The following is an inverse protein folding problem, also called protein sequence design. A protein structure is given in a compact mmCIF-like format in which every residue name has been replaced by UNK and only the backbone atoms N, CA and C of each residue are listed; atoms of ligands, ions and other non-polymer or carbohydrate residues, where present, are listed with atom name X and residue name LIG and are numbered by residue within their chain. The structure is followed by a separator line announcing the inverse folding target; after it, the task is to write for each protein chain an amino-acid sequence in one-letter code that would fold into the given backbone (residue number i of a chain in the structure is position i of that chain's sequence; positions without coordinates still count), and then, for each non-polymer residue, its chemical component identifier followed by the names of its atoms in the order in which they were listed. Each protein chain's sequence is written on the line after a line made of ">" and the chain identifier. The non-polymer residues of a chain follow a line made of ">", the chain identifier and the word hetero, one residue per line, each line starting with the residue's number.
data_IF_788608155873
#
_entry.id   IF_788608155873
#
_cell.length_a   1.000
_cell.length_b   1.000
_cell.length_c   1.000
_cell.angle_alpha   90.00
_cell.angle_beta   90.00
_cell.angle_gamma   90.00
#
_symmetry.space_group_name_H-M   'P 1'
#
loop_
_entity.id
_entity.type
_entity.pdbx_description
1 polymer ?
#
# COMPACT_ATOMS: atom_id res chain seq x y z
N UNK A 1 -0.09 8.36 -15.65
CA UNK A 1 -0.45 6.98 -15.90
C UNK A 1 1.17 6.67 -15.89
N UNK A 2 1.18 5.39 -15.51
CA UNK A 2 2.66 4.65 -15.31
C UNK A 2 2.79 4.82 -16.90
N UNK A 3 4.29 5.05 -17.38
CA UNK A 3 4.28 4.80 -18.92
C UNK A 3 4.16 3.46 -19.42
N UNK A 4 4.22 3.17 -20.53
CA UNK A 4 4.11 1.43 -21.02
C UNK A 4 5.42 1.52 -21.96
N UNK A 5 6.17 0.23 -21.57
CA UNK A 5 5.60 -1.27 -20.46
C UNK A 5 6.20 -0.46 -19.08
N UNK A 6 4.88 -1.04 -18.31
CA UNK A 6 4.50 -0.93 -16.99
C UNK A 6 6.04 -1.52 -16.48
N UNK A 7 6.85 -2.93 -17.12
CA UNK A 7 7.22 -3.70 -16.54
C UNK A 7 8.82 -3.60 -17.28
N UNK A 8 9.85 -3.80 -16.67
CA UNK A 8 11.28 -3.66 -17.48
C UNK A 8 11.51 -5.53 -17.95
N UNK A 9 10.80 -5.94 -18.62
CA UNK A 9 10.93 -7.29 -19.13
C UNK A 9 12.16 -7.78 -19.72
N UNK A 10 12.35 -6.79 -20.81
CA UNK A 10 13.59 -7.12 -21.08
C UNK A 10 14.62 -7.44 -20.24
N UNK A 11 14.87 -6.98 -18.89
CA UNK A 11 15.84 -6.56 -18.27
C UNK A 11 16.02 -7.73 -17.56
N UNK A 12 17.71 -8.92 -17.39
CA UNK A 12 18.13 -9.69 -16.40
C UNK A 12 17.94 -9.60 -14.73
N UNK A 13 17.89 -10.53 -14.00
CA UNK A 13 17.62 -10.12 -12.85
C UNK A 13 18.94 -9.43 -12.29
N UNK A 14 20.19 -9.30 -12.84
CA UNK A 14 20.95 -8.99 -12.81
C UNK A 14 21.36 -7.46 -13.05
N UNK A 15 20.50 -7.19 -13.97
CA UNK A 15 20.21 -5.72 -14.65
C UNK A 15 18.96 -4.85 -14.48
N UNK A 16 18.05 -5.72 -13.49
CA UNK A 16 16.61 -5.12 -13.98
C UNK A 16 15.52 -5.90 -13.12
N UNK A 17 16.42 -7.18 -11.61
CA UNK A 17 15.64 -7.52 -11.04
C UNK A 17 15.00 -8.87 -11.85
N UNK A 18 14.78 -9.00 -13.10
CA UNK A 18 13.91 -9.93 -13.80
C UNK A 18 12.72 -10.44 -13.59
N UNK A 19 12.06 -9.57 -14.42
CA UNK A 19 10.58 -9.92 -14.16
C UNK A 19 10.02 -11.01 -14.97
N UNK A 20 9.21 -11.81 -14.58
CA UNK A 20 8.29 -12.70 -15.05
C UNK A 20 7.78 -12.16 -16.21
N UNK A 21 7.72 -12.49 -18.00
CA UNK A 21 7.09 -12.23 -19.00
C UNK A 21 5.96 -12.87 -18.99
N UNK A 22 4.90 -12.82 -18.34
CA UNK A 22 4.11 -13.58 -18.60
C UNK A 22 3.18 -13.02 -19.80
N UNK A 23 1.76 -13.83 -20.10
CA UNK A 23 1.18 -13.87 -21.12
C UNK A 23 -0.20 -14.16 -20.90
N UNK A 24 -1.36 -13.22 -21.46
CA UNK A 24 -2.67 -13.88 -21.16
C UNK A 24 -3.15 -15.28 -21.58
N UNK A 25 -3.40 -16.29 -21.18
CA UNK A 25 -3.54 -17.34 -21.37
C UNK A 25 -2.25 -18.36 -21.33
N UNK A 26 -1.29 -18.19 -20.58
CA UNK A 26 -0.53 -18.69 -20.29
C UNK A 26 -0.71 -19.68 -18.94
N UNK A 27 -0.62 -20.68 -18.94
CA UNK A 27 -0.49 -21.83 -18.16
C UNK A 27 0.17 -21.64 -16.94
N UNK A 28 0.24 -21.85 -15.47
CA UNK A 28 1.15 -21.96 -14.88
C UNK A 28 0.57 -23.29 -13.84
N UNK A 29 1.91 -23.83 -12.92
CA UNK A 29 1.94 -24.46 -12.31
C UNK A 29 1.17 -25.92 -12.75
N UNK A 30 2.18 -26.55 -14.30
CA UNK A 30 1.77 -27.69 -14.91
C UNK A 30 0.22 -27.62 -15.49
N UNK A 31 0.01 -26.16 -15.44
CA UNK A 31 -1.82 -26.56 -16.32
C UNK A 31 -2.91 -25.96 -15.02
N UNK A 32 -2.34 -25.48 -13.80
CA UNK A 32 -3.28 -25.45 -12.60
C UNK A 32 -4.15 -24.15 -12.59
N UNK A 33 -3.26 -23.32 -13.43
CA UNK A 33 -3.65 -22.07 -13.47
C UNK A 33 -3.51 -21.40 -15.11
N UNK A 34 -4.44 -20.34 -15.37
CA UNK A 34 -4.43 -20.04 -16.30
C UNK A 34 -4.55 -18.50 -16.10
N UNK A 35 -3.40 -17.61 -17.13
CA UNK A 35 -3.36 -16.16 -16.61
C UNK A 35 -4.58 -15.58 -17.41
N UNK A 36 -5.58 -14.98 -16.89
CA UNK A 36 -7.02 -14.17 -17.23
C UNK A 36 -6.63 -12.62 -17.66
N UNK A 37 -5.79 -11.69 -16.52
CA UNK A 37 -5.71 -10.35 -16.58
C UNK A 37 -4.89 -10.17 -15.74
N UNK A 38 -3.76 -8.57 -16.21
CA UNK A 38 -2.48 -8.78 -15.19
C UNK A 38 -4.14 -7.49 -14.36
N UNK A 39 -3.98 -7.80 -12.52
CA UNK A 39 -4.54 -6.56 -11.87
C UNK A 39 -3.31 -5.44 -11.67
N UNK A 40 -2.13 -5.74 -11.67
CA UNK A 40 -1.34 -4.50 -10.83
C UNK A 40 0.24 -5.05 -11.09
N UNK A 41 1.38 -4.27 -10.66
CA UNK A 41 2.48 -4.76 -10.71
C UNK A 41 3.29 -3.20 -9.88
N UNK A 42 4.77 -3.73 -9.41
CA UNK A 42 5.21 -2.90 -8.37
C UNK A 42 6.83 -3.52 -8.42
N UNK A 43 7.35 -2.91 -8.10
CA UNK A 43 9.12 -3.33 -7.60
C UNK A 43 9.87 -4.39 -7.76
N UNK A 44 8.76 -5.47 -7.30
CA UNK A 44 9.02 -6.77 -6.70
C UNK A 44 8.60 -8.14 -7.12
N UNK A 45 7.18 -7.87 -8.31
CA UNK A 45 6.31 -8.43 -8.20
C UNK A 45 5.39 -8.15 -9.46
N UNK A 46 4.78 -8.83 -10.27
CA UNK A 46 3.72 -8.22 -10.76
C UNK A 46 2.44 -9.31 -10.52
N UNK A 47 0.81 -9.43 -10.40
CA UNK A 47 -0.33 -9.36 -9.94
C UNK A 47 -0.98 -9.82 -11.01
N UNK A 48 -1.37 -11.04 -11.49
CA UNK A 48 -2.44 -11.73 -12.27
C UNK A 48 -3.43 -12.01 -11.39
N UNK A 49 -4.89 -12.19 -12.25
CA UNK A 49 -5.92 -12.56 -12.32
C UNK A 49 -5.56 -13.95 -13.00
N UNK A 50 -6.00 -15.18 -12.03
CA UNK A 50 -5.90 -16.67 -12.93
C UNK A 50 -6.82 -17.12 -12.53
N UNK A 51 -6.90 -18.51 -13.27
CA UNK A 51 -8.23 -18.98 -13.21
C UNK A 51 -7.55 -20.57 -12.96
N UNK A 52 -8.12 -20.91 -11.86
CA UNK A 52 -8.01 -22.67 -11.38
C UNK A 52 -8.66 -23.70 -12.41
N UNK A 53 -7.88 -24.37 -12.71
CA UNK A 53 -8.86 -25.12 -13.70
C UNK A 53 -9.28 -26.67 -12.70
N UNK A 54 -10.47 -27.06 -12.68
CA UNK A 54 -10.94 -27.80 -12.26
C UNK A 54 -11.70 -27.50 -11.03
N UNK A 55 -11.77 -26.43 -10.70
CA UNK A 55 -12.96 -25.86 -9.57
C UNK A 55 -14.02 -25.30 -10.49
N UNK A 56 -15.28 -25.47 -10.07
CA UNK A 56 -16.19 -25.12 -10.96
C UNK A 56 -16.97 -23.48 -9.88
N UNK A 57 -16.45 -23.71 -8.71
CA UNK A 57 -17.34 -23.13 -7.94
C UNK A 57 -16.56 -22.05 -6.76
N UNK A 58 -15.08 -21.68 -7.32
CA UNK A 58 -14.65 -20.58 -6.59
C UNK A 58 -13.17 -20.47 -7.58
N UNK A 59 -13.67 -20.34 -9.54
CA UNK A 59 -12.43 -20.46 -9.81
C UNK A 59 -11.01 -19.10 -10.12
N UNK A 60 -11.99 -18.01 -9.54
CA UNK A 60 -10.59 -16.93 -9.89
C UNK A 60 -10.12 -16.83 -8.43
N UNK A 61 -8.56 -16.51 -9.01
CA UNK A 61 -7.54 -16.09 -7.55
C UNK A 61 -6.70 -15.15 -8.04
N UNK A 62 -5.61 -14.51 -7.54
CA UNK A 62 -4.80 -13.72 -7.88
C UNK A 62 -3.58 -14.78 -7.37
N UNK A 63 -2.68 -14.28 -8.55
CA UNK A 63 -1.21 -14.91 -8.51
C UNK A 63 -0.22 -13.71 -8.68
N UNK A 64 0.67 -13.36 -7.30
CA UNK A 64 1.41 -12.50 -7.57
C UNK A 64 2.77 -13.44 -7.74
N UNK A 65 3.28 -13.04 -8.82
CA UNK A 65 4.74 -13.65 -9.08
C UNK A 65 5.60 -12.49 -8.73
N UNK A 66 6.50 -13.16 -8.25
CA UNK A 66 7.83 -12.26 -7.73
C UNK A 66 8.61 -12.16 -9.01
N UNK A 67 9.68 -11.14 -9.13
CA UNK A 67 10.48 -10.87 -9.83
C UNK A 67 12.08 -11.97 -9.53
N UNK A 68 13.28 -12.12 -10.19
CA UNK A 68 13.69 -13.21 -10.15
C UNK A 68 14.89 -13.37 -8.58
N UNK A 69 15.10 -11.59 -8.28
CA UNK A 69 15.83 -11.02 -7.35
C UNK A 69 15.02 -10.92 -6.12
N UNK A 70 13.64 -11.03 -5.98
CA UNK A 70 12.48 -11.24 -4.97
C UNK A 70 12.24 -12.64 -4.28
N UNK A 71 11.94 -13.18 -5.45
CA UNK A 71 11.78 -14.70 -5.68
C UNK A 71 12.37 -15.16 -3.90
N UNK A 72 13.47 -15.39 -3.47
CA UNK A 72 14.10 -15.79 -2.36
C UNK A 72 13.95 -15.83 -1.41
N UNK A 73 13.69 -14.33 -1.16
CA UNK A 73 13.10 -13.58 -0.24
C UNK A 73 11.77 -13.95 0.07
N UNK A 74 10.38 -13.69 -0.78
CA UNK A 74 9.51 -14.06 -0.82
C UNK A 74 9.42 -15.69 -0.60
N UNK A 75 9.74 -16.77 -0.86
CA UNK A 75 9.61 -17.87 -0.41
C UNK A 75 10.26 -17.84 1.12
N UNK A 76 12.03 -17.85 1.68
CA UNK A 76 12.02 -17.87 2.89
C UNK A 76 11.62 -16.94 3.77
N UNK A 77 10.62 -15.56 3.71
CA UNK A 77 10.89 -14.77 4.92
C UNK A 77 9.16 -14.08 4.79
N UNK A 78 8.58 -13.67 3.29
CA UNK A 78 7.04 -14.10 2.84
C UNK A 78 6.31 -14.85 3.33
N UNK A 79 6.43 -15.95 2.54
CA UNK A 79 5.66 -17.41 3.18
C UNK A 79 5.30 -17.59 4.57
N UNK A 80 6.39 -17.63 5.25
CA UNK A 80 6.45 -18.22 6.56
C UNK A 80 5.53 -17.16 7.13
N UNK A 81 5.35 -15.74 7.34
CA UNK A 81 4.39 -14.74 7.86
C UNK A 81 3.20 -14.97 7.26
N UNK A 82 3.10 -14.85 5.68
CA UNK A 82 1.57 -14.95 5.26
C UNK A 82 0.78 -16.46 5.68
N UNK A 83 1.32 -17.31 5.92
CA UNK A 83 0.82 -18.78 6.51
C UNK A 83 0.40 -18.53 7.80
N UNK A 84 0.72 -17.99 8.97
CA UNK A 84 0.78 -17.73 9.84
C UNK A 84 0.31 -16.96 10.62
N UNK A 85 0.18 -15.73 10.52
CA UNK A 85 -0.59 -14.35 10.25
C UNK A 85 -2.03 -14.56 10.41
N UNK A 86 -2.74 -14.88 11.85
CA UNK A 86 -3.97 -14.88 11.48
C UNK A 86 -4.51 -13.67 11.79
N UNK A 87 -5.35 -13.14 10.98
CA UNK A 87 -6.03 -11.88 10.95
C UNK A 87 -7.45 -12.30 11.30
N UNK A 88 -8.09 -11.15 12.88
CA UNK A 88 -9.15 -11.64 13.17
C UNK A 88 -10.32 -12.24 11.94
N UNK A 89 -11.14 -12.86 11.88
CA UNK A 89 -12.33 -13.48 10.97
C UNK A 89 -12.81 -12.37 10.22
N UNK A 90 -12.86 -11.14 10.80
CA UNK A 90 -14.05 -10.24 10.94
C UNK A 90 -12.99 -9.06 9.83
N UNK A 91 -11.21 -9.34 9.63
CA UNK A 91 -10.63 -8.81 8.88
C UNK A 91 -10.29 -9.54 7.68
N UNK A 92 -11.07 -9.34 6.42
CA UNK A 92 -10.36 -10.17 5.15
C UNK A 92 -9.40 -9.97 4.83
N UNK A 93 -8.67 -11.62 5.17
CA UNK A 93 -7.18 -11.64 4.65
C UNK A 93 -7.22 -12.67 3.74
N UNK A 94 -6.81 -12.25 2.60
CA UNK A 94 -5.92 -13.29 1.51
C UNK A 94 -5.07 -14.61 1.90
N UNK A 95 -5.40 -15.19 2.51
CA UNK A 95 -4.45 -16.10 3.19
C UNK A 95 -3.69 -16.58 1.52
N UNK A 96 -2.50 -17.42 1.70
CA UNK A 96 -2.22 -17.94 0.46
C UNK A 96 -2.83 -19.53 0.69
N UNK A 97 -3.63 -19.44 -0.56
CA UNK A 97 -3.89 -20.61 -0.75
C UNK A 97 -2.94 -21.87 -1.38
N UNK A 98 -2.36 -21.32 -2.43
CA UNK A 98 -0.76 -22.09 -3.39
C UNK A 98 0.43 -21.32 -3.24
N UNK A 99 1.30 -22.10 -3.11
CA UNK A 99 3.14 -21.29 -3.67
C UNK A 99 3.72 -22.51 -4.30
N UNK A 100 4.09 -21.72 -5.53
CA UNK A 100 5.06 -22.78 -6.27
C UNK A 100 5.69 -21.90 -7.20
N UNK A 101 6.88 -22.54 -7.53
CA UNK A 101 8.21 -21.77 -8.61
C UNK A 101 7.39 -22.00 -9.33
N UNK A 102 7.53 -21.28 -10.95
CA UNK A 102 7.66 -21.11 -12.16
C UNK A 102 9.14 -20.66 -12.74
N UNK A 103 9.67 -21.19 -13.99
CA UNK A 103 11.05 -20.89 -14.30
C UNK A 103 10.40 -19.78 -15.85
N UNK A 104 10.91 -18.65 -16.02
CA UNK A 104 11.09 -18.41 -17.34
C UNK A 104 12.60 -18.00 -18.09
N UNK A 105 12.99 -17.07 -19.19
CA UNK A 105 13.85 -16.63 -19.33
C UNK A 105 14.88 -16.15 -19.04
N UNK A 106 14.35 -15.26 -17.53
CA UNK A 106 15.47 -14.51 -16.69
C UNK A 106 15.83 -15.68 -15.15
N UNK A 107 15.00 -16.60 -14.71
CA UNK A 107 15.24 -17.49 -14.21
C UNK A 107 14.09 -18.24 -13.47
N UNK A 108 14.65 -18.70 -12.01
CA UNK A 108 12.97 -19.21 -11.32
C UNK A 108 12.15 -17.69 -10.57
N UNK A 109 10.68 -18.05 -10.80
CA UNK A 109 10.13 -16.85 -9.62
C UNK A 109 8.92 -17.64 -9.03
N UNK A 110 9.01 -17.13 -7.10
CA UNK A 110 8.09 -17.53 -6.67
C UNK A 110 6.70 -17.22 -6.93
N UNK A 111 5.86 -17.45 -6.89
CA UNK A 111 4.69 -17.55 -7.23
C UNK A 111 3.74 -17.46 -5.72
N UNK A 112 2.76 -16.85 -5.49
CA UNK A 112 1.69 -17.16 -4.38
C UNK A 112 0.33 -16.85 -5.12
N UNK A 113 -0.24 -17.71 -4.82
CA UNK A 113 -2.00 -17.63 -4.89
C UNK A 113 -2.64 -17.60 -4.11
N UNK A 114 -3.60 -16.07 -4.35
CA UNK A 114 -4.08 -15.35 -2.93
C UNK A 114 -5.68 -15.11 -3.70
N UNK A 115 -6.61 -14.74 -2.29
CA UNK A 115 -8.03 -14.77 -2.98
C UNK A 115 -7.78 -12.81 -3.67
N UNK A 116 -8.47 -12.98 -5.10
CA UNK A 116 -8.98 -11.68 -5.83
C UNK A 116 -8.76 -10.38 -5.08
N UNK A 117 -8.23 -9.40 -5.69
CA UNK A 117 -8.07 -7.99 -5.09
C UNK A 117 -8.87 -7.10 -6.30
N UNK A 118 -9.71 -6.28 -5.71
CA UNK A 118 -9.89 -5.21 -6.88
C UNK A 118 -10.10 -3.67 -7.05
N UNK A 119 -10.57 -2.94 -6.72
CA UNK A 119 -9.83 -1.86 -7.39
C UNK A 119 -8.76 -1.45 -6.13
N UNK A 120 -7.44 -0.70 -6.73
CA UNK A 120 -6.58 0.14 -5.45
C UNK A 120 -7.51 1.60 -4.94
N UNK A 121 -7.42 1.73 -3.94
CA UNK A 121 -8.14 3.16 -3.23
C UNK A 121 -7.44 4.49 -4.02
N UNK A 122 -6.45 3.72 -4.57
CA UNK A 122 -5.54 5.01 -5.11
C UNK A 122 -6.56 5.25 -6.60
N UNK A 123 -7.53 4.14 -6.94
CA UNK A 123 -7.84 4.85 -7.91
C UNK A 123 -9.51 5.48 -7.63
N UNK A 124 -10.06 5.70 -6.64
CA UNK A 124 -10.83 5.87 -5.80
C UNK A 124 -10.80 7.76 -5.83
N UNK A 125 -9.64 7.74 -5.20
CA UNK A 125 -9.01 8.85 -4.60
C UNK A 125 -8.48 10.14 -6.23
N UNK A 126 -8.23 9.33 -7.35
CA UNK A 126 -8.06 9.97 -8.71
C UNK A 126 -9.31 10.42 -9.37
N UNK A 127 -10.28 9.70 -8.93
CA UNK A 127 -12.09 10.52 -8.93
C UNK A 127 -12.14 11.65 -8.63
N UNK A 128 -11.85 11.21 -7.47
CA UNK A 128 -12.07 12.87 -6.35
C UNK A 128 -11.26 13.72 -6.76
N UNK A 129 -9.72 13.52 -7.33
CA UNK A 129 -8.94 14.59 -7.43
C UNK A 129 -9.69 15.26 -8.91
N UNK A 130 -9.85 14.45 -9.60
CA UNK A 130 -10.43 14.49 -11.30
C UNK A 130 -11.81 15.58 -11.15
N UNK A 131 -12.63 15.11 -10.32
CA UNK A 131 -13.75 16.05 -9.99
C UNK A 131 -13.74 17.21 -9.68
N UNK A 132 -12.96 17.28 -8.43
CA UNK A 132 -12.99 18.23 -7.04
C UNK A 132 -11.67 19.11 -6.72
N UNK A 133 -10.73 18.37 -7.05
CA UNK A 133 -9.19 18.74 -6.51
C UNK A 133 -9.19 18.44 -5.49
N UNK A 134 -10.14 17.65 -4.54
CA UNK A 134 -10.07 17.45 -2.94
C UNK A 134 -9.64 15.82 -3.15
N UNK A 135 -9.51 15.69 -1.76
CA UNK A 135 -9.24 14.37 -1.11
C UNK A 135 -10.81 13.25 -0.91
N UNK A 136 -10.76 12.71 -0.58
CA UNK A 136 -11.60 11.77 0.74
C UNK A 136 -12.37 12.54 1.53
N UNK A 137 -13.83 12.07 2.07
CA UNK A 137 -14.53 12.85 3.14
C UNK A 137 -13.62 12.28 4.67
N UNK A 138 -13.97 12.47 5.69
CA UNK A 138 -12.72 12.12 7.04
C UNK A 138 -13.31 11.21 7.43
N UNK A 139 -14.43 10.70 7.31
CA UNK A 139 -15.20 9.69 7.86
C UNK A 139 -14.67 8.29 6.63
N UNK A 140 -14.46 8.37 5.32
CA UNK A 140 -14.03 7.45 4.57
C UNK A 140 -12.29 7.18 5.29
N UNK A 141 -11.95 8.47 5.21
CA UNK A 141 -10.31 8.45 5.82
C UNK A 141 -10.15 7.77 6.98
N UNK A 142 -11.33 7.86 8.13
CA UNK A 142 -10.90 7.61 9.42
C UNK A 142 -10.97 5.73 9.27
N UNK A 143 -12.05 5.50 8.47
CA UNK A 143 -12.36 3.78 8.55
C UNK A 143 -11.04 3.20 7.43
N UNK A 144 -10.83 4.14 6.80
CA UNK A 144 -9.05 3.49 5.84
C UNK A 144 -8.23 3.10 6.73
N UNK A 145 -8.43 4.30 8.17
CA UNK A 145 -6.81 4.43 8.95
C UNK A 145 -7.18 2.78 9.72
N UNK A 146 -8.39 3.14 10.32
CA UNK A 146 -8.85 1.74 10.92
C UNK A 146 -8.54 0.68 10.20
N UNK A 147 -9.02 -0.03 9.21
CA UNK A 147 -8.47 -1.06 8.53
C UNK A 147 -7.12 -1.08 8.61
N UNK A 148 -6.37 0.04 8.25
CA UNK A 148 -4.53 -0.21 8.02
C UNK A 148 -4.44 -0.48 9.92
N UNK A 149 -4.92 0.16 10.64
CA UNK A 149 -4.40 -0.12 11.83
C UNK A 149 -4.75 -1.30 12.72
N UNK A 150 -5.41 -2.40 12.12
CA UNK A 150 -5.92 -3.80 12.39
C UNK A 150 -4.65 -4.29 11.80
N UNK A 151 -4.50 -4.15 10.23
CA UNK A 151 -3.72 -4.89 9.60
C UNK A 151 -2.14 -4.67 10.40
N UNK A 152 -1.92 -3.59 10.86
CA UNK A 152 -0.64 -3.02 11.00
C UNK A 152 -0.28 -3.52 12.86
N UNK A 153 -1.62 -3.91 13.48
CA UNK A 153 -1.60 -4.42 14.57
C UNK A 153 -1.19 -5.80 14.95
N UNK A 154 -1.74 -6.93 14.32
CA UNK A 154 -0.92 -7.78 14.11
C UNK A 154 0.04 -8.04 13.19
N UNK A 155 0.23 -7.25 12.21
CA UNK A 155 1.93 -7.61 11.90
C UNK A 155 2.75 -7.27 12.80
N UNK A 156 2.66 -6.39 13.95
CA UNK A 156 3.77 -5.85 14.87
C UNK A 156 3.56 -6.69 16.27
N UNK A 157 2.58 -7.37 16.48
CA UNK A 157 2.33 -8.44 17.08
C UNK A 157 3.74 -9.59 16.78
N UNK A 158 3.74 -9.74 15.65
CA UNK A 158 5.03 -11.04 15.20
C UNK A 158 6.00 -10.16 15.13
N UNK A 159 6.56 -8.52 15.05
CA UNK A 159 7.11 -8.05 14.65
C UNK A 159 7.55 -7.71 13.36
N UNK A 160 6.57 -8.21 12.58
CA UNK A 160 6.74 -8.02 11.22
C UNK A 160 6.40 -6.42 11.04
N UNK A 161 7.03 -5.72 9.93
CA UNK A 161 7.01 -4.42 9.26
C UNK A 161 6.22 -4.48 7.98
N UNK A 162 5.23 -3.69 7.71
CA UNK A 162 4.75 -3.96 6.63
C UNK A 162 5.61 -3.00 5.32
N UNK A 163 6.27 -2.17 5.54
CA UNK A 163 6.81 -1.44 5.09
C UNK A 163 6.69 -0.26 4.36
N UNK A 164 5.29 -0.93 3.19
CA UNK A 164 4.70 -0.44 2.25
C UNK A 164 3.35 0.36 2.85
N UNK A 165 3.01 0.73 3.43
CA UNK A 165 1.87 1.43 3.68
C UNK A 165 1.67 2.81 3.25
N UNK A 166 0.73 2.73 2.12
CA UNK A 166 0.41 4.15 1.09
C UNK A 166 -0.76 3.63 0.19
N UNK A 167 -0.76 4.76 -0.83
CA UNK A 167 -2.53 4.67 -1.53
C UNK A 167 -2.50 3.59 -2.22
N UNK A 168 -1.62 3.12 -3.27
CA UNK A 168 -1.73 1.89 -3.94
C UNK A 168 -1.70 -0.18 -3.28
N UNK A 169 -1.00 0.27 -1.93
CA UNK A 169 -1.45 -0.71 -0.88
C UNK A 169 -2.51 -0.86 -0.23
N UNK A 170 -3.56 -0.42 -0.68
CA UNK A 170 -4.96 -0.57 -0.37
C UNK A 170 -5.56 -0.47 -1.17
N UNK A 171 -6.48 -2.07 -1.23
CA UNK A 171 -7.52 -2.49 -2.02
C UNK A 171 -8.28 -2.87 -1.51
N UNK A 172 -9.44 -3.02 -2.64
CA UNK A 172 -11.09 -3.12 -2.26
C UNK A 172 -11.30 -4.75 -2.65
N UNK A 173 -11.69 -5.92 -1.81
CA UNK A 173 -12.23 -6.92 -2.38
C UNK A 173 -13.36 -6.92 -3.46
N UNK A 174 -13.29 -7.40 -3.91
CA UNK A 174 -14.75 -7.59 -5.46
C UNK A 174 -15.30 -8.19 -4.71
N UNK A 175 -16.83 -7.17 -4.30
CA UNK A 175 -17.66 -8.17 -2.96
C UNK A 175 -18.61 -8.36 -4.35
N UNK A 176 -18.22 -9.03 -5.65
CA UNK A 176 -19.17 -9.65 -6.46
C UNK A 176 -19.13 -11.49 -6.21
N UNK A 177 -19.99 -11.57 -6.53
CA UNK A 177 -20.51 -13.10 -6.89
C UNK A 177 -19.31 -13.61 -8.38
N UNK A 178 -19.62 -14.88 -8.29
CA UNK A 178 -18.90 -15.29 -9.73
C UNK A 178 -19.63 -14.78 -11.13
N UNK A 179 -20.67 -14.93 -11.14
CA UNK A 179 -21.51 -14.43 -12.16
C UNK A 179 -21.16 -12.99 -12.31
N UNK A 180 -21.24 -11.95 -11.82
CA UNK A 180 -20.90 -10.37 -11.41
C UNK A 180 -19.27 -10.24 -12.02
N UNK A 181 -18.71 -11.46 -11.45
CA UNK A 181 -17.63 -10.83 -11.77
C UNK A 181 -17.01 -11.47 -13.70
N UNK A 182 -17.58 -12.78 -14.21
CA UNK A 182 -17.75 -13.45 -15.13
C UNK A 182 -18.34 -12.20 -16.17
N UNK A 183 -19.37 -11.96 -16.17
CA UNK A 183 -20.13 -10.28 -16.57
C UNK A 183 -19.09 -9.42 -17.05
N UNK A 184 -18.57 -9.13 -15.76
CA UNK A 184 -17.55 -8.36 -15.71
C UNK A 184 -16.16 -8.25 -16.69
N UNK A 185 -15.85 -9.81 -16.48
CA UNK A 185 -14.62 -10.09 -17.56
C UNK A 185 -15.25 -9.97 -19.18
N UNK A 186 -16.69 -10.53 -19.37
CA UNK A 186 -17.27 -10.29 -20.32
C UNK A 186 -17.34 -8.59 -21.32
N UNK A 187 -17.88 -8.24 -20.13
CA UNK A 187 -17.48 -6.47 -20.68
C UNK A 187 -16.71 -5.83 -21.28
N UNK A 188 -15.98 -6.62 -19.83
CA UNK A 188 -14.36 -5.76 -20.30
C UNK A 188 -12.87 -6.67 -20.46
N UNK A 189 -12.57 -7.15 -21.90
CA UNK A 189 -11.96 -8.10 -21.81
C UNK A 189 -10.10 -7.61 -21.85
N UNK A 190 -9.58 -8.44 -21.20
CA UNK A 190 -8.53 -8.41 -20.71
C UNK A 190 -7.91 -7.59 -22.21
N UNK A 191 -6.30 -6.91 -21.31
CA UNK A 191 -5.75 -5.70 -22.42
C UNK A 191 -5.16 -7.18 -23.07
N UNK A 192 -4.82 -6.08 -24.68
CA UNK A 192 -4.02 -6.74 -25.56
C UNK A 192 -2.82 -7.01 -25.17
N UNK A 193 -2.12 -8.07 -25.51
CA UNK A 193 -0.94 -8.29 -25.12
C UNK A 193 0.06 -7.69 -26.61
N UNK A 194 1.09 -6.76 -26.11
CA UNK A 194 1.89 -5.99 -26.93
C UNK A 194 3.32 -6.90 -27.50
N UNK A 195 4.13 -7.25 -28.39
CA UNK A 195 5.75 -7.52 -28.28
C UNK A 195 6.01 -6.42 -28.22
N UNK A 196 6.95 -5.90 -26.98
CA UNK A 196 8.20 -4.95 -26.63
C UNK A 196 9.26 -5.74 -26.19
N UNK A 197 10.51 -5.26 -27.02
CA UNK A 197 12.29 -5.92 -26.74
C UNK A 197 12.09 -7.39 -27.09
N UNK A 198 10.82 -8.25 -27.47
CA UNK A 198 10.11 -9.17 -27.87
C UNK A 198 9.89 -10.07 -26.64
N UNK A 199 9.39 -9.33 -25.83
CA UNK A 199 8.49 -9.93 -24.44
C UNK A 199 6.88 -9.40 -24.91
N UNK A 200 5.79 -10.03 -23.96
CA UNK A 200 5.02 -10.19 -23.87
C UNK A 200 4.55 -8.93 -22.87
N UNK A 201 4.00 -8.01 -23.18
CA UNK A 201 3.97 -6.77 -22.33
C UNK A 201 2.33 -6.36 -22.73
N UNK A 202 1.72 -7.11 -21.07
CA UNK A 202 0.26 -6.54 -20.81
C UNK A 202 0.20 -5.34 -19.62
N UNK A 203 -0.81 -4.67 -20.18
CA UNK A 203 -1.22 -3.39 -19.31
C UNK A 203 -2.30 -3.59 -18.07
N UNK A 204 -1.71 -3.43 -17.10
CA UNK A 204 -2.55 -3.74 -15.52
C UNK A 204 -3.94 -2.95 -16.00
N UNK A 205 -4.87 -3.85 -15.64
CA UNK A 205 -6.34 -3.42 -15.79
C UNK A 205 -7.30 -4.03 -14.14
N UNK A 206 -6.97 -3.62 -12.93
CA UNK A 206 -7.87 -3.84 -12.16
C UNK A 206 -8.64 -4.13 -11.87
N UNK A 207 -9.66 -5.20 -11.17
CA UNK A 207 -11.32 -5.13 -11.63
C UNK A 207 -11.66 -4.17 -10.75
N UNK A 208 -12.80 -3.82 -11.17
CA UNK A 208 -13.47 -2.68 -11.51
C UNK A 208 -14.69 -2.64 -9.70
N UNK A 209 -14.78 -1.68 -8.77
CA UNK A 209 -15.67 -1.97 -7.65
C UNK A 209 -16.71 -1.03 -7.82
N UNK A 210 -17.57 -1.04 -8.66
CA UNK A 210 -18.85 -0.24 -9.17
C UNK A 210 -19.72 0.14 -7.88
N UNK A 211 -19.68 -0.05 -6.95
CA UNK A 211 -20.46 -0.03 -5.58
C UNK A 211 -19.77 1.27 -4.43
N UNK A 212 -18.50 1.57 -4.76
CA UNK A 212 -17.67 2.40 -4.14
C UNK A 212 -17.75 3.48 -4.66
N UNK A 213 -17.59 4.90 -4.43
CA UNK A 213 -17.95 6.26 -4.49
C UNK A 213 -17.06 7.10 -3.98
N UNK A 214 -16.24 8.10 -4.32
CA UNK A 214 -15.71 8.78 -3.48
C UNK A 214 -16.22 9.77 -2.56
N UNK A 215 -17.40 10.15 -2.61
CA UNK A 215 -18.52 10.49 -1.82
C UNK A 215 -19.24 9.84 -1.07
N UNK A 216 -18.95 8.81 -0.64
CA UNK A 216 -20.36 7.75 -0.50
C UNK A 216 -19.89 8.12 0.87
N UNK A 217 -21.54 8.42 1.42
CA UNK A 217 -21.92 8.69 3.03
C UNK A 217 -21.48 7.57 3.37
N UNK A 218 -21.25 8.07 4.96
CA UNK A 218 -20.95 7.62 6.40
C UNK A 218 -21.31 5.89 6.14
N UNK A 219 -22.71 5.61 6.28
CA UNK A 219 -23.42 4.28 6.31
C UNK A 219 -23.20 3.50 4.96
N UNK A 220 -22.30 3.80 3.99
CA UNK A 220 -22.32 3.07 2.90
C UNK A 220 -20.60 3.03 2.62
N UNK A 221 -19.69 3.78 3.42
CA UNK A 221 -18.80 3.22 3.91
C UNK A 221 -18.35 2.35 4.62
N UNK A 222 -19.09 2.00 5.68
CA UNK A 222 -18.73 0.31 6.28
C UNK A 222 -19.26 -0.46 5.91
N UNK A 223 -19.38 -0.41 4.82
CA UNK A 223 -19.52 -1.23 3.93
C UNK A 223 -18.29 -1.94 2.96
N UNK A 224 -17.19 -0.92 2.73
CA UNK A 224 -15.90 -1.06 2.24
C UNK A 224 -14.88 -1.71 3.08
N UNK A 225 -14.81 -2.47 1.83
CA UNK A 225 -14.33 -4.12 2.22
C UNK A 225 -12.40 -3.66 2.10
N UNK A 226 -11.92 -2.68 2.45
CA UNK A 226 -10.80 -2.64 2.59
C UNK A 226 -9.84 -3.37 2.98
N UNK A 227 -8.27 -3.83 2.05
CA UNK A 227 -7.53 -4.44 2.30
C UNK A 227 -6.13 -3.79 2.24
N UNK A 228 -5.29 -4.14 3.49
CA UNK A 228 -4.15 -3.64 3.38
C UNK A 228 -3.04 -4.96 2.47
N UNK A 229 -2.80 -4.63 1.12
CA UNK A 229 -1.89 -5.52 0.67
C UNK A 229 -0.32 -4.92 0.51
N UNK A 230 0.45 -5.81 -0.63
CA UNK A 230 1.80 -5.48 -0.80
C UNK A 230 2.69 -5.21 -0.24
N UNK A 231 2.67 -6.92 0.32
CA UNK A 231 3.39 -7.18 1.34
C UNK A 231 4.99 -7.63 0.70
N UNK A 232 5.13 -7.29 -0.98
CA UNK A 232 6.75 -7.89 -1.53
C UNK A 232 7.53 -7.14 -0.58
N UNK A 233 7.46 -5.68 0.39
CA UNK A 233 8.28 -5.45 1.13
C UNK A 233 8.62 -5.21 2.29
N UNK A 234 8.06 -6.10 2.63
CA UNK A 234 7.62 -6.45 4.03
C UNK A 234 9.34 -7.29 5.23
N UNK A 235 8.88 -6.51 5.89
CA UNK A 235 10.72 -7.30 6.31
C UNK A 235 10.30 -7.82 8.44
N UNK A 236 11.38 -8.77 8.58
CA UNK A 236 11.55 -8.85 10.06
C UNK A 236 12.69 -8.53 10.56
N UNK A 237 13.17 -8.96 11.64
CA UNK A 237 14.24 -8.38 12.17
C UNK A 237 15.70 -9.22 11.81
N UNK A 238 16.51 -8.74 11.63
CA UNK A 238 17.21 -7.06 11.69
C UNK A 238 16.42 -6.58 10.74
N UNK A 239 15.75 -5.25 10.68
CA UNK A 239 15.20 -4.42 9.71
C UNK A 239 16.42 -3.70 9.13
N UNK A 240 16.40 -3.72 8.17
CA UNK A 240 17.36 -3.10 6.97
C UNK A 240 16.35 -1.51 5.80
N UNK A 241 17.33 -0.87 6.04
CA UNK A 241 16.66 -0.04 5.32
C UNK A 241 17.19 -0.16 3.55
N UNK A 242 16.10 -0.38 2.84
CA UNK A 242 16.80 -0.19 1.45
C UNK A 242 16.60 1.30 0.63
N UNK A 243 17.85 0.92 0.09
CA UNK A 243 18.04 2.44 -0.51
C UNK A 243 17.16 2.93 -1.53
N UNK A 244 16.56 1.99 -1.97
CA UNK A 244 15.81 2.68 -3.16
C UNK A 244 13.86 2.83 -3.19
N UNK A 245 13.49 2.06 -1.61
CA UNK A 245 12.35 2.39 -1.14
C UNK A 245 12.34 3.45 -0.66
N UNK A 246 10.83 3.73 -1.02
CA UNK A 246 10.27 5.25 -0.42
C UNK A 246 9.65 4.77 1.39
N UNK A 247 9.95 5.10 1.81
CA UNK A 247 9.60 4.99 3.14
C UNK A 247 8.71 6.18 3.82
N UNK A 248 8.45 6.99 2.57
CA UNK A 248 7.21 8.63 2.61
C UNK A 248 8.40 9.29 3.89
N UNK A 249 9.70 9.33 3.38
CA UNK A 249 10.52 10.67 4.15
C UNK A 249 10.50 10.25 5.33
N UNK A 250 10.17 8.98 6.06
CA UNK A 250 10.19 8.84 7.58
C UNK A 250 11.67 9.37 8.28
N UNK A 251 11.54 10.27 9.19
CA UNK A 251 12.80 11.01 9.38
C UNK A 251 14.03 10.11 10.13
N UNK A 252 13.50 8.50 10.52
CA UNK A 252 14.85 7.94 11.00
C UNK A 252 15.43 7.30 9.49
N UNK A 253 14.81 7.13 8.37
CA UNK A 253 15.51 6.25 7.07
C UNK A 253 16.32 7.91 6.27
N UNK A 254 16.06 8.93 6.70
CA UNK A 254 17.31 10.04 5.90
C UNK A 254 18.38 10.12 6.14
N UNK A 255 18.60 9.69 7.86
CA UNK A 255 19.96 9.36 8.79
C UNK A 255 20.91 8.75 7.68
N UNK A 256 22.25 9.26 8.48
CA UNK A 256 23.41 8.58 7.82
C UNK A 256 23.66 7.17 8.10
N UNK A 257 23.24 6.83 8.81
CA UNK A 257 22.59 5.62 9.80
C UNK A 257 21.72 5.30 9.63
N UNK A 258 20.62 4.92 8.47
CA UNK A 258 19.33 4.90 8.53
C UNK A 258 19.23 3.59 9.39
N UNK A 259 17.75 3.89 10.04
CA UNK A 259 17.24 2.92 10.49
C UNK A 259 15.56 2.58 9.85
N UNK A 260 15.15 1.51 9.92
CA UNK A 260 13.09 1.64 9.98
C UNK A 260 13.10 0.11 10.99
N UNK A 261 11.79 0.49 11.22
CA UNK A 261 10.96 -0.59 11.98
C UNK A 261 9.76 -0.70 12.16
N UNK A 262 8.89 -1.12 13.00
CA UNK A 262 7.37 -1.02 13.31
C UNK A 262 6.88 0.50 13.28
N UNK A 263 7.62 1.46 13.95
CA UNK A 263 7.80 2.65 13.64
C UNK A 263 7.51 3.39 12.59
N UNK A 264 8.21 3.35 11.71
CA UNK A 264 8.12 3.39 10.58
C UNK A 264 6.78 3.09 9.47
N UNK A 265 6.39 2.29 9.71
CA UNK A 265 4.64 2.01 8.83
C UNK A 265 4.00 3.34 9.62
N UNK A 266 4.18 3.58 11.16
CA UNK A 266 3.23 4.28 11.57
C UNK A 266 3.49 5.77 11.04
N UNK A 267 4.35 5.79 10.81
CA UNK A 267 4.57 7.43 9.90
C UNK A 267 4.06 7.20 8.57
N UNK A 268 3.99 5.92 7.83
CA UNK A 268 3.72 5.96 6.37
C UNK A 268 2.19 6.30 6.83
N UNK A 269 1.53 6.03 7.44
CA UNK A 269 -0.11 5.61 7.96
C UNK A 269 -0.45 7.29 8.10
N UNK A 270 0.78 7.99 8.87
CA UNK A 270 0.22 9.64 9.04
C UNK A 270 0.27 10.47 7.50
N UNK A 271 1.45 9.66 6.66
CA UNK A 271 1.53 10.34 5.63
C UNK A 271 0.39 10.34 4.32
N UNK A 272 -0.02 8.64 4.56
CA UNK A 272 -1.73 8.39 3.97
C UNK A 272 -2.59 9.15 4.27
N UNK A 273 -3.23 8.95 5.30
CA UNK A 273 -4.06 9.34 5.70
C UNK A 273 -4.14 11.10 5.27
N UNK A 274 -2.90 11.97 5.44
CA UNK A 274 -3.35 13.15 5.34
C UNK A 274 -3.53 13.12 3.46
N UNK A 275 -2.38 12.37 2.57
CA UNK A 275 -2.50 12.46 1.15
C UNK A 275 -4.22 11.83 0.52
N UNK A 276 -5.24 11.14 1.65
CA UNK A 276 -6.39 10.57 1.29
C UNK A 276 -7.17 12.15 1.50
N UNK A 277 -6.84 12.40 2.64
CA UNK A 277 -7.82 13.99 3.26
C UNK A 277 -7.77 15.15 2.00
N UNK A 278 -6.71 15.41 1.73
CA UNK A 278 -6.05 16.24 0.97
C UNK A 278 -5.81 16.45 -0.63
N UNK A 279 -5.80 15.04 -0.92
CA UNK A 279 -5.73 14.79 -2.16
C UNK A 279 -3.95 14.92 -2.33
N UNK A 280 -2.96 15.46 -1.69
CA UNK A 280 -1.45 15.83 -1.78
C UNK A 280 -0.89 15.29 -1.11
N UNK A 281 0.56 14.77 -1.28
CA UNK A 281 1.37 14.27 -0.15
C UNK A 281 2.13 15.68 0.94
N UNK A 282 2.05 14.87 1.84
CA UNK A 282 2.59 15.65 2.80
C UNK A 282 3.78 16.48 2.86
N UNK A 283 4.87 15.37 2.62
CA UNK A 283 5.88 16.21 2.00
C UNK A 283 6.70 16.29 0.66
N UNK A 284 7.30 16.73 0.02
CA UNK A 284 7.41 17.13 -1.04
C UNK A 284 8.52 17.27 -1.61
N UNK A 285 9.83 17.59 -1.01
CA UNK A 285 11.23 18.16 -1.16
C UNK A 285 11.79 16.37 -2.15
N UNK A 286 12.28 16.60 -3.03
CA UNK A 286 13.44 15.58 -3.64
C UNK A 286 14.67 15.88 -3.40
N UNK A 287 15.20 17.49 -2.14
CA UNK A 287 16.45 17.76 -2.24
C UNK A 287 17.24 16.22 -1.51
N UNK A 288 17.94 16.70 -0.82
CA UNK A 288 19.37 16.06 0.60
C UNK A 288 18.27 16.05 1.70
N UNK A 289 18.71 14.63 2.13
CA UNK A 289 18.12 14.48 3.48
C UNK A 289 18.29 15.61 4.82
N UNK A 290 19.25 16.83 4.97
CA UNK A 290 18.84 17.53 5.51
C UNK A 290 17.65 19.13 4.94
N UNK A 291 17.57 19.13 3.81
CA UNK A 291 16.19 19.71 3.20
C UNK A 291 15.41 19.17 3.20
N UNK A 292 14.98 17.65 2.60
CA UNK A 292 13.94 16.91 3.53
C UNK A 292 13.27 17.07 5.13
N UNK A 293 14.53 16.94 6.28
CA UNK A 293 14.14 16.94 8.01
C UNK A 293 13.62 18.73 7.87
N UNK A 294 14.21 19.41 7.04
CA UNK A 294 14.13 20.83 7.27
C UNK A 294 12.79 21.11 7.10
N UNK A 295 12.28 20.64 5.95
CA UNK A 295 10.81 20.72 5.81
C UNK A 295 10.10 19.67 6.83
N UNK A 296 10.22 18.60 7.33
CA UNK A 296 9.67 18.07 8.12
C UNK A 296 9.62 18.99 9.27
N UNK A 297 10.12 19.05 9.44
CA UNK A 297 10.59 19.93 10.92
C UNK A 297 9.32 21.18 10.48
N UNK A 298 9.49 22.29 9.85
CA UNK A 298 9.13 23.50 9.50
C UNK A 298 7.38 22.78 9.26
N UNK A 299 7.04 22.00 8.46
CA UNK A 299 5.37 21.53 8.08
C UNK A 299 5.00 21.00 9.64
N UNK A 300 5.88 20.15 10.32
CA UNK A 300 5.19 19.64 11.46
C UNK A 300 5.63 20.55 12.78
N UNK A 301 5.87 21.84 13.00
CA UNK A 301 6.70 22.42 13.84
C UNK A 301 6.85 22.05 15.02
N UNK A 302 7.73 20.41 14.39
CA UNK A 302 8.59 20.01 15.54
C UNK A 302 9.78 20.32 15.68
N UNK A 303 10.68 19.27 17.00
CA UNK A 303 11.72 19.44 17.30
C UNK A 303 12.97 18.33 16.27
N UNK A 304 14.09 18.59 16.00
CA UNK A 304 14.61 17.32 15.46
C UNK A 304 15.78 16.76 16.34
N UNK A 305 15.92 15.58 17.03
CA UNK A 305 16.33 15.40 17.81
C UNK A 305 17.88 15.50 18.02
N UNK A 306 18.35 15.87 18.93
CA UNK A 306 20.16 16.58 19.08
C UNK A 306 21.41 15.51 18.37
N UNK A 307 20.52 14.45 18.99
CA UNK A 307 21.39 13.10 18.50
C UNK A 307 21.67 13.13 16.58
N UNK A 308 20.62 13.55 16.39
CA UNK A 308 20.40 13.61 14.37
C UNK A 308 21.65 15.14 13.84
N UNK A 309 21.73 15.78 14.42
CA UNK A 309 22.40 17.00 14.61
C UNK A 309 24.03 17.20 13.88
N UNK A 310 24.52 16.27 14.26
CA UNK A 310 25.58 15.56 14.25
C UNK A 310 25.88 14.32 13.14
N UNK A 311 24.27 13.88 12.20
CA UNK A 311 24.80 12.72 11.40
C UNK A 311 25.58 13.17 9.96
N UNK A 312 26.19 12.89 9.46
CA UNK A 312 27.25 12.84 8.35
C UNK A 312 26.47 13.21 6.99
N UNK A 313 25.25 12.93 7.06
CA UNK A 313 24.40 12.99 5.90
C UNK A 313 22.90 14.70 6.08
N UNK A 314 23.03 14.24 7.91
CA UNK A 314 22.64 15.92 8.12
C UNK A 314 23.25 17.13 8.77
N UNK A 315 24.44 17.10 7.45
CA UNK A 315 25.26 18.26 7.87
C UNK A 315 24.65 19.60 8.19
N UNK A 316 24.17 20.55 7.65
CA UNK A 316 23.60 21.67 7.85
C UNK A 316 21.87 21.26 7.51
N UNK A 317 21.08 21.83 8.72
CA UNK A 317 19.66 21.91 8.81
C UNK A 317 19.57 23.22 8.07
N UNK A 318 18.89 23.46 7.20
CA UNK A 318 18.53 24.65 6.37
C UNK A 318 18.05 25.73 7.96
N UNK A 319 17.78 26.69 7.85
CA UNK A 319 16.78 27.56 8.67
C UNK A 319 15.65 27.42 8.41
N UNK A 320 14.64 27.50 9.53
CA UNK A 320 13.46 27.44 10.15
C UNK A 320 12.73 28.32 8.93
N UNK A 321 12.17 27.67 8.06
CA UNK A 321 11.24 28.90 6.69
C UNK A 321 9.73 28.92 7.04
N UNK A 322 9.38 30.29 7.95
CA UNK A 322 8.07 30.26 8.61
C UNK A 322 6.99 30.39 7.40
N UNK A 323 7.44 30.49 6.34
CA UNK A 323 6.92 30.70 5.19
C UNK A 323 6.19 29.19 4.64
N UNK A 324 6.61 27.73 5.36
CA UNK A 324 5.79 26.91 5.39
C UNK A 324 4.33 26.39 5.52
N UNK A 325 3.86 26.00 5.25
CA UNK A 325 2.63 26.14 5.42
C UNK A 325 2.68 24.92 6.73
N UNK A 326 1.95 24.68 7.57
CA UNK A 326 1.86 23.60 8.66
C UNK A 326 0.95 23.23 8.57
N UNK A 327 1.16 21.37 9.18
CA UNK A 327 -0.29 20.37 8.77
C UNK A 327 -1.43 21.06 8.97
N UNK A 328 -1.83 21.86 10.12
CA UNK A 328 -2.88 22.50 10.42
C UNK A 328 -3.50 23.68 9.73
N UNK A 329 -2.40 24.14 9.17
CA UNK A 329 -2.94 24.85 8.14
C UNK A 329 -3.56 24.58 7.08
N UNK A 330 -2.35 23.86 6.27
CA UNK A 330 -2.65 22.86 5.26
C UNK A 330 -4.17 22.12 5.08
N UNK A 331 -4.65 21.66 6.60
CA UNK A 331 -5.90 21.00 6.86
C UNK A 331 -7.14 21.54 6.65
N UNK A 332 -6.27 22.72 7.52
CA UNK A 332 -7.71 24.07 7.52
C UNK A 332 -8.04 24.11 6.22
N UNK A 333 -7.44 24.32 5.19
CA UNK A 333 -7.77 24.57 3.75
C UNK A 333 -8.73 23.90 3.04
N UNK A 334 -9.28 22.18 3.69
CA UNK A 334 -9.94 21.41 2.64
C UNK A 334 -10.87 21.01 3.86
N UNK A 335 -10.79 20.77 5.19
CA UNK A 335 -11.24 20.53 6.46
C UNK A 335 -12.20 22.03 7.11
N UNK A 336 -13.01 21.28 7.85
CA UNK A 336 -14.12 22.69 8.49
C UNK A 336 -12.93 22.61 10.04
N UNK A 337 -12.97 23.73 10.57
CA UNK A 337 -12.48 23.91 11.84
C UNK A 337 -12.03 22.87 12.69
N UNK A 338 -13.22 22.26 13.31
CA UNK A 338 -13.48 21.32 14.27
C UNK A 338 -12.67 19.66 13.34
N UNK A 339 -12.80 19.35 12.35
CA UNK A 339 -12.19 18.38 11.54
C UNK A 339 -11.04 18.55 11.70
N UNK A 340 -10.44 19.87 11.21
CA UNK A 340 -9.00 20.47 10.95
C UNK A 340 -8.28 19.66 12.40
N UNK A 341 -8.73 20.27 13.27
CA UNK A 341 -8.79 20.33 14.85
C UNK A 341 -8.12 18.52 15.07
N UNK A 342 -9.19 17.89 14.77
CA UNK A 342 -9.42 16.89 15.09
C UNK A 342 -8.00 15.84 14.95
N UNK A 343 -8.52 15.75 13.40
CA UNK A 343 -7.86 15.41 12.45
C UNK A 343 -5.87 15.61 12.70
N UNK A 344 -5.74 16.65 12.72
CA UNK A 344 -4.19 17.10 13.09
C UNK A 344 -3.83 16.52 14.30
N UNK A 345 -4.89 16.49 15.45
CA UNK A 345 -4.70 16.04 16.59
C UNK A 345 -4.11 14.63 16.79
N UNK A 346 -4.90 13.57 15.53
CA UNK A 346 -4.37 12.11 15.39
C UNK A 346 -3.10 12.06 14.50
N UNK A 347 -3.11 12.88 13.18
CA UNK A 347 -1.60 13.12 13.12
C UNK A 347 -0.51 13.21 13.23
N UNK A 348 -0.62 14.48 14.37
CA UNK A 348 0.66 14.72 15.09
C UNK A 348 1.09 13.41 16.05
N UNK A 349 -0.22 12.09 16.41
CA UNK A 349 0.61 11.43 16.89
C UNK A 349 1.27 10.33 16.41
N UNK A 350 0.80 10.03 14.46
CA UNK A 350 1.44 9.53 13.81
C UNK A 350 2.66 10.10 13.28
N UNK A 351 2.78 11.63 13.19
CA UNK A 351 4.39 12.10 12.94
C UNK A 351 5.10 12.41 13.60
N UNK A 352 5.33 11.77 14.67
CA UNK A 352 6.11 12.36 15.40
C UNK A 352 7.82 11.97 14.92
N UNK A 353 8.26 13.24 15.02
CA UNK A 353 9.56 13.15 14.27
C UNK A 353 10.79 12.05 14.95
N UNK A 354 10.41 11.69 16.31
CA UNK A 354 11.25 10.29 17.16
C UNK A 354 10.92 9.46 16.48
N UNK A 355 11.31 8.15 16.18
CA UNK A 355 10.62 7.13 16.64
C UNK A 355 10.24 6.83 17.46
N UNK A 356 11.12 6.48 18.42
CA UNK A 356 10.97 5.85 19.85
C UNK A 356 9.76 6.81 20.79
N UNK A 357 9.18 7.56 20.24
CA UNK A 357 8.02 8.58 21.10
C UNK A 357 6.92 8.06 20.40
N UNK A 358 6.85 7.71 18.78
CA UNK A 358 5.81 7.57 18.08
C UNK A 358 4.68 6.43 18.92
N UNK A 359 3.34 7.05 18.92
CA UNK A 359 2.57 5.81 18.80
C UNK A 359 2.96 4.64 17.91
N UNK A 360 2.30 3.48 18.97
CA UNK A 360 2.36 2.11 18.54
C UNK A 360 0.64 2.16 17.46
N UNK A 361 0.92 1.10 16.48
CA UNK A 361 -0.19 1.01 16.00
C UNK A 361 -2.01 0.73 16.76
N UNK A 362 -1.68 -0.52 17.79
CA UNK A 362 -2.07 -0.56 18.88
C UNK A 362 -2.76 0.49 19.29
N UNK A 363 -2.00 1.64 19.93
CA UNK A 363 -2.87 2.37 20.85
C UNK A 363 -3.00 3.71 20.10
N UNK A 364 -2.70 3.66 18.63
CA UNK A 364 -3.25 4.60 17.63
C UNK A 364 -4.89 4.08 17.30
N UNK A 365 -4.81 2.60 17.24
CA UNK A 365 -6.71 1.80 17.13
C UNK A 365 -7.43 2.71 17.80
N UNK A 366 -7.34 2.64 19.29
CA UNK A 366 -8.23 3.10 20.36
C UNK A 366 -8.33 4.77 20.58
N UNK A 367 -7.67 5.15 19.07
CA UNK A 367 -7.55 7.09 19.38
C UNK A 367 -9.10 6.88 18.90
N UNK A 368 -9.44 8.31 20.12
CA UNK A 368 -10.68 8.85 19.64
C UNK A 368 -11.78 9.37 18.00
N UNK A 369 -10.26 9.67 17.22
CA UNK A 369 -10.63 10.23 16.16
C UNK A 369 -10.59 8.82 15.32
N UNK A 370 -10.19 7.53 15.51
CA UNK A 370 -10.49 6.77 14.49
C UNK A 370 -11.52 5.24 15.15
N UNK A 371 -12.24 5.40 16.39
CA UNK A 371 -13.18 5.31 16.99
C UNK A 371 -14.68 6.23 16.51
N UNK A 372 -14.28 7.08 16.17
CA UNK A 372 -15.44 7.75 15.91
C UNK A 372 -16.14 7.52 14.79
N UNK A 373 -15.47 6.50 13.59
CA UNK A 373 -15.76 5.76 12.54
C UNK A 373 -16.44 4.40 12.79
N UNK A 374 -15.38 3.25 14.02
CA UNK A 374 -16.09 2.38 14.31
C UNK A 374 -17.53 2.53 14.89
N UNK A 375 -17.84 3.37 15.79
CA UNK A 375 -18.51 3.56 16.31
C UNK A 375 -20.31 4.03 15.67
N UNK A 376 -19.86 4.29 14.21
CA UNK A 376 -20.73 4.56 12.79
C UNK A 376 -21.21 3.23 12.48
N UNK A 377 -20.51 2.35 12.55
CA UNK A 377 -20.74 0.82 12.10
C UNK A 377 -21.78 0.15 12.63
N UNK A 378 -22.66 -0.42 11.52
CA UNK A 378 -24.05 -1.14 11.93
C UNK A 378 -24.21 -2.31 12.95
N UNK A 379 -22.97 -2.96 13.21
CA UNK A 379 -22.70 -4.07 13.95
C UNK A 379 -22.39 -3.59 15.39
N UNK A 380 -22.22 -2.01 15.92
CA UNK A 380 -22.11 -1.24 17.10
C UNK A 380 -23.49 -1.07 18.05
N UNK A 381 -24.53 -1.41 16.95
CA UNK A 381 -26.12 -1.33 17.90
C UNK A 381 -26.90 -2.39 17.29
N UNK A 382 -26.14 -3.77 17.35
CA UNK A 382 -26.35 -5.31 17.02
C UNK A 382 -26.39 -5.81 18.74
#
# INVERSE_FOLDING_TARGET
>A
MPSFPEEPLNLSAADGLGYFPADINQTLHGGKYTIVRKLGWGPRSSTWLVKREGDETEPYWAAQIFTVSASKVAETSLLPILQNVVYPTDVLFAGIDDSFWETSVHGEHMCFVMAEYGLPLSGVLRDAMSNRHAGLPVHAVQFTVYTVLQALQELHKVKVMHSGVKLDSLVFWPATDENELEEHLAERPPGKTEIIDGFPAVRSQPLANYTVGWDDPMRDVTDWFLILVGYGHVQVPPYARESEHDYSSAPETLLGNPTCGLSTDVWMLGCLAFELITGKKLFTSTGTPSERLGEIRDVLQGTIPDAWLGDPKVQVLPDPNTSVESLEERLRQVLKEYEANETCAFLRKCLVINPAARQSARDLRDDDWVEAAAKCCSCYYA
#
